data_IF_205336198065
#
_entry.id   IF_205336198065
#
_cell.length_a   1.000
_cell.length_b   1.000
_cell.length_c   1.000
_cell.angle_alpha   90.00
_cell.angle_beta   90.00
_cell.angle_gamma   90.00
#
_symmetry.space_group_name_H-M   'P 1'
#
loop_
_entity.id
_entity.type
_entity.pdbx_description
1 polymer ?
#
# COMPACT_ATOMS: atom_id res chain seq x y z
N UNK A 1 -34.50 12.38 38.35
CA UNK A 1 -33.00 12.89 37.82
C UNK A 1 -32.46 11.83 37.15
N UNK A 2 -33.31 10.64 36.78
CA UNK A 2 -32.79 9.14 36.68
C UNK A 2 -32.82 9.03 34.72
N UNK A 3 -33.68 9.98 33.89
CA UNK A 3 -34.27 9.63 32.84
C UNK A 3 -33.15 10.13 32.00
N UNK A 4 -32.44 11.06 32.42
CA UNK A 4 -31.50 12.06 31.51
C UNK A 4 -30.63 11.59 31.07
N UNK A 5 -29.80 10.64 32.63
CA UNK A 5 -28.52 10.22 32.25
C UNK A 5 -28.63 8.82 31.31
N UNK A 6 -29.80 8.16 31.33
CA UNK A 6 -30.01 6.95 30.48
C UNK A 6 -30.33 7.44 28.59
N UNK A 7 -30.79 8.81 28.70
CA UNK A 7 -30.83 9.14 27.50
C UNK A 7 -29.20 9.62 26.69
N UNK A 8 -28.68 10.39 27.66
CA UNK A 8 -27.39 10.50 27.57
C UNK A 8 -26.18 9.58 27.03
N UNK A 9 -26.37 8.21 27.85
CA UNK A 9 -25.51 7.23 27.12
C UNK A 9 -26.14 6.60 26.10
N UNK A 10 -27.52 6.31 25.89
CA UNK A 10 -28.15 5.74 24.79
C UNK A 10 -27.66 6.65 23.45
N UNK A 11 -27.59 7.87 23.42
CA UNK A 11 -27.13 9.06 22.48
C UNK A 11 -25.50 9.11 22.26
N UNK A 12 -24.68 8.63 23.15
CA UNK A 12 -23.21 8.22 23.23
C UNK A 12 -23.67 7.12 22.55
N UNK A 13 -23.54 5.93 23.08
CA UNK A 13 -23.46 4.45 22.41
C UNK A 13 -23.71 4.57 20.86
N UNK A 14 -25.31 5.61 20.37
CA UNK A 14 -25.46 6.05 19.01
C UNK A 14 -24.82 6.62 17.98
N UNK A 15 -23.65 7.23 18.53
CA UNK A 15 -22.67 8.45 17.82
C UNK A 15 -21.27 6.97 17.82
N UNK A 16 -21.29 6.10 18.54
CA UNK A 16 -20.12 5.17 18.57
C UNK A 16 -20.58 4.32 17.38
N UNK A 17 -22.06 3.86 17.33
CA UNK A 17 -22.29 3.05 16.32
C UNK A 17 -22.59 3.62 15.02
N UNK A 18 -22.72 5.11 15.02
CA UNK A 18 -23.21 5.79 14.01
C UNK A 18 -21.77 6.39 12.63
N UNK A 19 -20.59 5.85 13.53
CA UNK A 19 -19.44 5.62 13.04
C UNK A 19 -19.21 4.79 11.57
N UNK A 20 -20.07 4.63 10.65
CA UNK A 20 -19.73 3.65 9.79
C UNK A 20 -18.92 4.13 8.26
N UNK A 21 -17.72 4.25 8.49
CA UNK A 21 -16.38 4.54 8.08
C UNK A 21 -15.21 5.87 8.32
N UNK A 22 -15.76 6.12 10.13
CA UNK A 22 -14.51 6.55 10.44
C UNK A 22 -13.06 5.41 10.54
N UNK A 23 -12.49 5.12 9.32
CA UNK A 23 -11.13 4.90 9.27
C UNK A 23 -10.26 5.39 10.15
N UNK A 24 -10.29 4.94 11.49
CA UNK A 24 -9.24 5.30 12.19
C UNK A 24 -8.00 4.40 12.00
N UNK A 25 -7.40 4.92 11.34
CA UNK A 25 -6.25 4.84 11.20
C UNK A 25 -5.30 4.26 12.64
N UNK A 26 -5.32 3.01 13.39
CA UNK A 26 -4.90 2.83 14.43
C UNK A 26 -3.66 2.48 13.79
N UNK A 27 -2.34 3.54 14.17
CA UNK A 27 -0.99 3.46 13.51
C UNK A 27 -0.69 2.68 14.15
N UNK A 28 -0.70 1.06 14.37
CA UNK A 28 -0.06 0.08 14.74
C UNK A 28 1.24 0.20 13.39
N UNK A 29 2.12 -0.59 13.62
CA UNK A 29 3.52 -0.50 12.67
C UNK A 29 2.14 -1.11 11.35
N UNK A 30 2.57 0.11 10.27
CA UNK A 30 1.75 -0.27 8.59
C UNK A 30 2.31 -1.01 7.80
N UNK A 31 2.27 -1.82 7.05
CA UNK A 31 2.87 -2.70 6.16
C UNK A 31 4.35 -2.73 5.74
N UNK A 32 4.61 -1.58 5.64
CA UNK A 32 6.05 -0.69 5.51
C UNK A 32 6.93 -0.56 6.87
N UNK A 33 6.59 -0.84 8.10
CA UNK A 33 7.15 -0.45 9.81
C UNK A 33 6.71 0.67 10.15
N UNK A 34 7.36 0.64 11.69
CA UNK A 34 6.88 2.01 12.29
C UNK A 34 7.70 3.13 11.40
N UNK A 35 6.86 4.38 11.31
CA UNK A 35 6.96 5.56 11.37
C UNK A 35 7.65 6.00 9.08
N UNK A 36 7.15 5.00 8.91
CA UNK A 36 7.01 5.01 7.16
C UNK A 36 5.60 4.54 6.56
N UNK A 37 4.89 5.13 6.00
CA UNK A 37 3.80 4.86 5.30
C UNK A 37 3.79 4.55 3.41
N UNK A 38 3.10 3.87 3.31
CA UNK A 38 3.30 2.93 2.10
C UNK A 38 3.41 4.57 0.65
N UNK A 39 2.83 5.44 1.03
CA UNK A 39 2.53 6.62 0.43
C UNK A 39 4.23 7.55 0.30
N UNK A 40 4.77 7.39 1.41
CA UNK A 40 6.43 7.99 1.08
C UNK A 40 7.49 6.67 0.36
N UNK A 41 7.27 5.39 1.02
CA UNK A 41 7.93 4.54 0.63
C UNK A 41 7.88 4.13 -0.94
N UNK A 42 6.28 4.90 -1.81
CA UNK A 42 5.90 4.76 -3.11
C UNK A 42 6.56 6.34 -3.82
N UNK A 43 7.01 7.13 -3.32
CA UNK A 43 7.70 8.02 -3.59
C UNK A 43 9.58 7.92 -4.27
N UNK A 44 9.67 6.78 -3.55
CA UNK A 44 11.76 6.37 -3.78
C UNK A 44 11.40 5.09 -4.90
N UNK A 45 10.14 4.94 -5.38
CA UNK A 45 9.73 4.82 -6.46
C UNK A 45 9.62 5.51 -8.24
N UNK A 46 9.65 6.73 -7.73
CA UNK A 46 9.44 8.03 -8.86
C UNK A 46 10.53 7.11 -10.00
N UNK A 47 11.35 6.59 -9.78
CA UNK A 47 12.65 6.02 -10.68
C UNK A 47 12.25 4.78 -12.25
N UNK A 48 10.81 3.94 -11.19
CA UNK A 48 10.00 3.21 -11.26
C UNK A 48 8.85 3.38 -12.60
N UNK A 49 8.18 4.95 -12.21
CA UNK A 49 7.17 5.19 -12.83
C UNK A 49 6.29 4.69 -14.13
N UNK A 50 7.27 5.15 -15.42
CA UNK A 50 7.29 4.72 -16.41
C UNK A 50 6.84 3.14 -16.76
N UNK A 51 8.20 2.71 -16.07
CA UNK A 51 7.89 0.88 -16.01
C UNK A 51 6.71 0.10 -15.25
N UNK A 52 6.34 1.14 -14.54
CA UNK A 52 4.68 0.70 -13.53
C UNK A 52 3.65 1.04 -14.42
N UNK A 53 3.55 2.11 -15.61
CA UNK A 53 2.62 2.51 -16.44
C UNK A 53 2.83 2.26 -17.55
N UNK A 54 3.88 1.44 -17.95
CA UNK A 54 3.87 0.56 -19.52
C UNK A 54 4.76 -0.46 -19.11
N UNK A 55 4.17 -1.61 -19.52
CA UNK A 55 4.97 -3.12 -19.60
C UNK A 55 6.30 -3.27 -20.51
N UNK A 56 6.40 -2.55 -21.16
CA UNK A 56 7.22 -2.43 -22.71
C UNK A 56 8.51 -1.25 -22.47
N UNK A 57 8.11 -0.32 -21.01
CA UNK A 57 9.30 0.75 -21.30
C UNK A 57 10.38 0.51 -19.96
N UNK A 58 11.70 0.68 -20.66
CA UNK A 58 12.57 0.08 -20.05
C UNK A 58 13.12 0.25 -18.54
N UNK A 59 13.09 -0.73 -17.71
CA UNK A 59 13.60 -0.40 -16.00
C UNK A 59 14.84 -0.09 -15.84
N UNK A 60 15.07 1.35 -15.09
CA UNK A 60 16.11 1.69 -15.25
C UNK A 60 16.81 0.55 -13.75
N UNK A 61 17.89 0.58 -13.82
CA UNK A 61 19.02 -0.19 -12.34
C UNK A 61 18.77 0.72 -11.09
N UNK A 62 18.45 2.30 -11.16
CA UNK A 62 18.29 2.39 -10.25
C UNK A 62 16.60 2.19 -9.40
N UNK A 63 15.92 1.95 -10.14
CA UNK A 63 14.44 0.92 -10.25
C UNK A 63 14.43 0.30 -9.50
N UNK A 64 15.45 -0.96 -10.18
CA UNK A 64 15.37 -2.22 -9.96
C UNK A 64 16.23 -1.95 -8.42
N UNK A 65 17.05 -1.57 -8.18
CA UNK A 65 17.42 -1.35 -7.04
C UNK A 65 17.04 -0.68 -6.05
N UNK A 66 15.73 -0.20 -5.92
CA UNK A 66 14.69 0.11 -5.20
C UNK A 66 13.89 -0.88 -4.73
N UNK A 67 12.85 -1.44 -5.81
CA UNK A 67 12.53 -2.67 -5.97
C UNK A 67 12.97 -3.69 -5.40
N UNK A 68 14.24 -4.23 -5.91
CA UNK A 68 15.08 -5.43 -4.47
C UNK A 68 14.81 -4.63 -3.27
N UNK A 69 15.35 -3.41 -2.40
CA UNK A 69 15.14 -3.19 -1.02
C UNK A 69 13.72 -3.12 -0.93
N UNK A 70 13.02 -2.72 -1.31
CA UNK A 70 11.07 -2.98 -0.60
C UNK A 70 10.72 -4.74 -0.95
N UNK A 71 11.46 -4.91 -1.93
CA UNK A 71 10.53 -6.64 -1.53
C UNK A 71 11.17 -7.61 -0.75
N UNK A 72 11.94 -7.25 -0.48
CA UNK A 72 12.72 -7.87 0.83
C UNK A 72 11.33 -8.06 2.09
N UNK A 73 9.99 -7.07 1.61
CA UNK A 73 9.27 -7.00 2.60
C UNK A 73 7.59 -6.72 1.41
N UNK A 74 7.27 -7.95 1.21
CA UNK A 74 6.17 -8.12 0.27
C UNK A 74 4.99 -7.28 0.28
N UNK A 75 4.65 -7.39 1.98
CA UNK A 75 3.47 -6.61 2.49
C UNK A 75 3.72 -5.22 2.13
N UNK A 76 4.80 -4.92 2.55
CA UNK A 76 5.01 -3.49 2.40
C UNK A 76 5.10 -2.90 0.20
N UNK A 77 5.52 -3.66 -0.06
CA UNK A 77 5.38 -3.81 -1.32
C UNK A 77 4.00 -3.73 -2.28
N UNK A 78 3.39 -4.65 -1.70
CA UNK A 78 1.76 -4.28 -2.34
C UNK A 78 1.12 -3.18 -1.73
N UNK A 79 1.43 -2.87 -0.36
CA UNK A 79 0.86 -1.59 0.22
C UNK A 79 1.48 -0.16 -0.73
N UNK A 80 2.22 -0.31 -1.13
CA UNK A 80 2.90 0.95 -1.96
C UNK A 80 2.55 0.77 -3.43
N UNK A 81 2.42 -0.15 -3.99
CA UNK A 81 1.82 -0.41 -5.50
C UNK A 81 0.45 0.22 -5.26
N UNK A 82 -0.70 -0.16 -4.09
CA UNK A 82 -1.88 0.27 -4.01
C UNK A 82 -2.06 1.46 -2.81
N UNK A 83 -0.98 2.08 -2.78
CA UNK A 83 -0.87 3.63 -2.52
C UNK A 83 -1.62 4.58 -3.22
N UNK A 84 -2.03 5.87 -2.45
CA UNK A 84 -2.48 6.98 -3.29
C UNK A 84 -1.68 7.34 -4.04
N UNK A 85 -0.40 7.69 -3.57
CA UNK A 85 0.98 8.46 -4.44
C UNK A 85 1.22 6.90 -5.59
N UNK A 86 1.01 5.67 -5.47
CA UNK A 86 0.98 5.53 -6.64
C UNK A 86 -0.15 5.26 -8.08
N UNK A 87 -1.44 5.72 -7.43
CA UNK A 87 -2.27 5.89 -8.15
C UNK A 87 -2.52 6.87 -8.87
N UNK A 88 -1.89 7.88 -8.33
CA UNK A 88 -2.36 9.41 -8.61
C UNK A 88 -1.07 9.55 -9.54
N UNK A 89 -0.11 8.80 -9.62
CA UNK A 89 1.35 8.32 -10.37
C UNK A 89 0.62 7.97 -11.79
N UNK A 90 -0.30 7.39 -11.72
CA UNK A 90 -0.92 6.45 -12.74
C UNK A 90 -0.20 4.92 -12.95
N UNK A 91 0.19 4.70 -11.69
CA UNK A 91 0.92 3.06 -12.01
C UNK A 91 -0.38 2.25 -12.29
N UNK A 92 -0.08 1.51 -12.90
CA UNK A 92 -1.16 -0.09 -13.28
C UNK A 92 -0.54 -0.82 -12.37
N UNK A 93 -1.51 -1.42 -11.66
CA UNK A 93 -0.62 -2.65 -10.83
C UNK A 93 -0.77 -4.15 -11.17
N UNK A 94 -1.17 -4.22 -12.81
CA UNK A 94 -1.16 -5.17 -13.20
C UNK A 94 0.36 -5.00 -13.83
N UNK A 95 0.85 -4.00 -14.41
CA UNK A 95 2.04 -4.00 -15.26
C UNK A 95 3.40 -4.22 -13.79
N UNK A 96 2.64 -3.00 -12.64
CA UNK A 96 4.01 -2.59 -11.64
C UNK A 96 3.89 -4.38 -11.27
N UNK A 97 3.07 -5.04 -11.22
CA UNK A 97 3.81 -6.65 -10.41
C UNK A 97 4.77 -7.72 -11.50
N UNK A 98 5.15 -7.07 -12.36
CA UNK A 98 5.88 -7.64 -13.26
C UNK A 98 7.31 -6.90 -13.47
N UNK A 99 7.81 -5.85 -12.38
CA UNK A 99 8.54 -5.41 -12.30
C UNK A 99 9.70 -6.00 -11.49
N UNK A 100 9.73 -6.71 -10.63
CA UNK A 100 10.61 -7.16 -9.96
C UNK A 100 10.89 -8.75 -10.90
N UNK A 101 10.02 -9.26 -11.75
CA UNK A 101 10.39 -9.81 -12.96
C UNK A 101 11.28 -9.80 -13.54
N UNK A 102 11.15 -8.04 -14.85
CA UNK A 102 11.60 -7.45 -15.54
C UNK A 102 13.41 -7.01 -14.58
N UNK A 103 13.31 -6.71 -13.37
CA UNK A 103 14.28 -6.93 -12.76
C UNK A 103 15.34 -7.89 -12.64
N UNK A 104 14.84 -9.02 -13.01
CA UNK A 104 15.77 -10.39 -12.85
C UNK A 104 15.88 -10.41 -11.02
N UNK A 105 15.11 -10.02 -10.09
CA UNK A 105 15.08 -10.65 -9.13
C UNK A 105 15.05 -11.84 -8.72
N UNK A 106 16.20 -12.62 -8.23
CA UNK A 106 16.33 -14.16 -7.81
C UNK A 106 15.38 -13.98 -6.36
N UNK A 107 15.49 -13.31 -5.18
CA UNK A 107 15.19 -13.81 -4.05
C UNK A 107 13.28 -12.87 -3.99
N UNK A 108 12.78 -12.94 -5.14
CA UNK A 108 11.26 -12.62 -5.93
C UNK A 108 10.45 -13.40 -4.55
N UNK A 109 9.23 -12.69 -4.11
CA UNK A 109 7.98 -13.53 -3.59
C UNK A 109 7.32 -14.10 -4.77
N UNK A 110 7.13 -14.92 -5.29
CA UNK A 110 6.69 -15.79 -6.68
C UNK A 110 5.30 -16.27 -5.48
N UNK A 111 4.02 -15.97 -5.70
CA UNK A 111 2.69 -16.10 -5.33
C UNK A 111 2.19 -15.71 -4.40
N UNK A 112 2.86 -14.57 -4.00
CA UNK A 112 2.26 -13.51 -2.97
C UNK A 112 1.47 -12.48 -3.30
N UNK A 113 0.18 -12.75 -2.68
CA UNK A 113 -0.98 -11.85 -3.18
C UNK A 113 -1.10 -10.66 -2.46
N UNK A 114 -1.10 -9.52 -3.31
CA UNK A 114 -1.19 -8.05 -2.92
C UNK A 114 -2.79 -7.67 -3.66
N UNK A 115 -3.35 -8.17 -2.59
CA UNK A 115 -5.27 -7.99 -3.07
C UNK A 115 -5.43 -8.98 -4.27
N UNK A 116 -6.16 -8.21 -5.09
CA UNK A 116 -6.56 -9.17 -6.65
C UNK A 116 -4.98 -9.30 -7.34
N UNK A 117 -4.15 -9.29 -7.01
CA UNK A 117 -3.30 -9.03 -7.68
C UNK A 117 -2.21 -10.32 -7.31
N UNK A 118 -0.90 -10.74 -8.26
CA UNK A 118 0.11 -12.14 -7.23
C UNK A 118 1.34 -11.78 -8.22
N UNK A 119 2.59 -11.67 -7.39
CA UNK A 119 3.58 -11.08 -7.83
C UNK A 119 4.34 -12.48 -8.62
N UNK A 120 4.61 -12.47 -10.02
CA UNK A 120 4.88 -13.52 -10.73
C UNK A 120 6.36 -14.02 -10.59
#
# INVERSE_FOLDING_TARGET
>A
MEASTKCICFLAFLVILGINELSVQVHGAGECGKGTSPDREAFKLAPCASAAQDENAAVSSRCCAQVKKIGQNPSCLCAVMLSNTARSSGVNPEVAVTIPKRCNIEDRPIGYKCGAYTLP
#
